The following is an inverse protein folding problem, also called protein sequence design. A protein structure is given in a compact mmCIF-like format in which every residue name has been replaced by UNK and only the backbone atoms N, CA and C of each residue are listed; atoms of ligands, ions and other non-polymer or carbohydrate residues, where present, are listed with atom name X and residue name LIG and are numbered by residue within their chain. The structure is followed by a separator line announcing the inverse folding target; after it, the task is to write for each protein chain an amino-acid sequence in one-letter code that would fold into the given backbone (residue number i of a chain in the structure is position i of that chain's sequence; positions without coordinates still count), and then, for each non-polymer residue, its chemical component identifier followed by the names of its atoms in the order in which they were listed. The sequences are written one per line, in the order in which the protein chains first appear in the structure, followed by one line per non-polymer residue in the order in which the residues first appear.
data_IF_445254840731
#
_entry.id   IF_445254840731
#
_cell.length_a   1.000
_cell.length_b   1.000
_cell.length_c   1.000
_cell.angle_alpha   90.00
_cell.angle_beta   90.00
_cell.angle_gamma   90.00
#
_symmetry.space_group_name_H-M   'P 1'
#
loop_
_entity.id
_entity.type
_entity.pdbx_description
1 polymer ?
#
# COMPACT_ATOMS: atom_id res chain seq x y z
N UNK A 1 7.32 -6.75 -3.30
CA UNK A 1 6.21 -6.02 -3.09
C UNK A 1 6.17 -4.14 -3.50
N UNK A 2 6.36 -3.56 -3.30
CA UNK A 2 6.83 -1.65 -3.56
C UNK A 2 7.85 -1.93 -5.07
N UNK A 3 8.69 -2.63 -5.59
CA UNK A 3 8.67 -2.39 -6.93
C UNK A 3 8.06 -2.97 -7.66
N UNK A 4 7.01 -4.29 -7.77
CA UNK A 4 6.23 -4.91 -8.38
C UNK A 4 4.90 -3.87 -8.42
N UNK A 5 4.45 -3.18 -7.36
CA UNK A 5 3.18 -2.04 -7.72
C UNK A 5 3.77 -0.95 -8.69
N UNK A 6 5.38 -0.57 -8.56
CA UNK A 6 6.32 1.03 -9.18
C UNK A 6 5.81 0.18 -11.13
N UNK A 7 6.27 -0.79 -10.99
CA UNK A 7 6.87 -0.90 -12.18
C UNK A 7 5.66 -1.23 -13.12
N UNK A 8 4.21 -1.81 -12.24
CA UNK A 8 3.25 -2.73 -13.28
C UNK A 8 1.90 -2.35 -13.11
N UNK A 9 2.07 -1.46 -12.04
CA UNK A 9 0.90 -0.40 -11.97
C UNK A 9 0.81 0.96 -11.84
N UNK A 10 0.64 1.74 -12.81
CA UNK A 10 0.74 2.70 -13.47
C UNK A 10 -0.42 3.65 -12.71
N UNK A 11 -2.02 2.87 -12.28
CA UNK A 11 -2.46 3.42 -11.49
C UNK A 11 -2.66 3.58 -9.68
N UNK A 12 -1.65 3.18 -9.57
CA UNK A 12 -0.87 3.75 -7.67
C UNK A 12 -0.15 4.72 -8.10
N UNK A 13 -0.87 5.67 -7.80
CA UNK A 13 -0.80 6.92 -7.76
C UNK A 13 0.51 7.30 -6.77
N UNK A 14 0.53 6.84 -5.57
CA UNK A 14 1.54 6.24 -4.41
C UNK A 14 1.23 5.29 -3.86
N UNK A 15 2.44 4.72 -3.82
CA UNK A 15 2.56 3.71 -2.57
C UNK A 15 3.76 3.20 -1.67
N UNK A 16 3.73 4.20 -0.87
CA UNK A 16 5.34 4.52 0.49
C UNK A 16 4.96 3.15 1.09
N UNK A 17 6.06 2.73 1.65
CA UNK A 17 6.18 1.36 3.17
C UNK A 17 6.86 2.58 3.98
N UNK A 18 6.45 2.54 5.11
CA UNK A 18 6.93 3.36 6.12
C UNK A 18 7.37 2.08 7.33
N UNK A 19 8.09 2.59 8.03
CA UNK A 19 8.29 1.31 9.44
C UNK A 19 8.28 2.73 10.22
N UNK A 20 7.03 2.47 11.37
CA UNK A 20 7.21 3.36 12.37
C UNK A 20 8.30 3.75 13.29
N UNK A 21 8.58 5.27 13.89
CA UNK A 21 9.61 5.38 14.58
C UNK A 21 9.67 4.91 16.31
N UNK A 22 8.55 4.45 16.67
CA UNK A 22 7.92 4.51 17.87
C UNK A 22 8.01 3.02 18.06
N UNK A 23 7.54 2.37 16.86
CA UNK A 23 7.27 0.81 17.14
C UNK A 23 8.11 0.07 15.57
N UNK A 24 9.25 0.07 15.79
CA UNK A 24 10.42 -0.52 14.52
C UNK A 24 9.22 -2.09 13.87
N UNK A 25 8.40 -2.76 15.08
CA UNK A 25 7.64 -3.95 14.17
C UNK A 25 6.33 -3.62 13.22
N UNK A 26 6.70 -2.13 13.60
CA UNK A 26 5.00 -1.22 12.81
C UNK A 26 5.43 -1.19 11.71
N UNK A 27 4.57 -1.64 10.03
CA UNK A 27 4.54 -0.87 9.44
C UNK A 27 3.68 0.06 8.80
N UNK A 28 3.63 1.07 8.30
CA UNK A 28 2.41 1.50 7.66
C UNK A 28 2.49 1.70 6.12
N UNK A 29 1.84 0.89 5.10
CA UNK A 29 1.71 1.23 3.84
C UNK A 29 0.65 2.44 3.54
N UNK A 30 0.75 3.77 2.72
CA UNK A 30 0.21 4.94 2.55
C UNK A 30 -0.25 4.77 0.83
N UNK A 31 -1.42 4.31 0.69
CA UNK A 31 -1.61 3.50 -0.88
C UNK A 31 -2.76 5.11 -1.57
N UNK A 32 -2.49 5.44 -2.88
CA UNK A 32 -2.94 7.00 -3.83
C UNK A 32 -3.28 6.09 -4.80
N UNK A 33 -4.56 5.85 -5.12
CA UNK A 33 -4.97 5.09 -6.33
C UNK A 33 -5.55 6.12 -7.38
N UNK A 34 -5.65 5.94 -8.65
CA UNK A 34 -6.18 7.04 -9.69
C UNK A 34 -7.30 6.64 -9.31
N UNK A 35 -8.29 5.70 -8.95
CA UNK A 35 -9.84 5.58 -9.36
C UNK A 35 -9.86 4.00 -8.18
N UNK A 36 -11.36 3.56 -8.09
CA UNK A 36 -11.77 1.97 -7.72
C UNK A 36 -11.35 1.64 -8.54
N UNK A 37 -11.12 1.26 -10.25
CA UNK A 37 -10.69 0.73 -10.89
C UNK A 37 -9.38 0.19 -10.72
N UNK A 38 -8.11 1.02 -10.63
CA UNK A 38 -7.15 0.76 -9.73
C UNK A 38 -6.45 0.14 -9.03
N UNK A 39 -7.61 0.63 -7.96
CA UNK A 39 -7.42 -0.17 -6.45
C UNK A 39 -7.85 -1.71 -6.64
N UNK A 40 -8.92 -2.02 -7.71
CA UNK A 40 -9.52 -3.47 -7.65
C UNK A 40 -8.38 -4.34 -8.35
N UNK A 41 -7.69 -3.45 -9.70
CA UNK A 41 -6.70 -3.63 -10.24
C UNK A 41 -5.35 -4.65 -9.47
N UNK A 42 -4.89 -3.67 -8.28
CA UNK A 42 -4.30 -3.65 -7.15
C UNK A 42 -4.44 -5.40 -6.69
N UNK A 43 -5.46 -5.31 -6.09
CA UNK A 43 -5.87 -6.10 -5.08
C UNK A 43 -5.90 -7.94 -5.57
N UNK A 44 -6.07 -8.12 -7.45
CA UNK A 44 -5.92 -9.03 -8.01
C UNK A 44 -4.31 -9.11 -8.89
N UNK A 45 -3.63 -8.59 -8.46
CA UNK A 45 -2.42 -9.17 -9.00
C UNK A 45 -1.74 -10.02 -8.44
N UNK A 46 -0.24 -10.58 -9.14
CA UNK A 46 0.32 -12.15 -8.67
C UNK A 46 0.98 -11.31 -7.04
N UNK A 47 1.22 -10.50 -7.26
CA UNK A 47 2.35 -9.81 -6.08
C UNK A 47 1.11 -9.47 -4.79
N UNK A 48 0.08 -9.58 -5.11
CA UNK A 48 -0.56 -8.93 -3.76
C UNK A 48 -0.98 -10.69 -3.72
N UNK A 49 -1.52 -11.90 -4.44
CA UNK A 49 -2.01 -12.55 -4.64
C UNK A 49 -0.90 -13.79 -3.48
N UNK A 50 0.52 -13.61 -3.57
CA UNK A 50 1.61 -14.14 -2.76
C UNK A 50 2.26 -13.27 -1.22
N UNK A 51 1.74 -11.86 -1.10
CA UNK A 51 1.11 -11.37 -0.32
C UNK A 51 0.57 -11.87 0.76
N UNK A 52 -0.98 -11.76 0.45
CA UNK A 52 -1.95 -12.82 1.17
C UNK A 52 -1.58 -13.75 1.59
N UNK A 53 -1.47 -14.76 0.62
CA UNK A 53 -0.59 -16.40 0.99
C UNK A 53 0.07 -16.14 2.41
N UNK A 54 0.99 -15.37 2.78
CA UNK A 54 2.25 -14.77 3.59
C UNK A 54 1.78 -14.14 5.06
N UNK A 55 0.73 -13.54 4.03
CA UNK A 55 0.11 -12.17 5.48
C UNK A 55 0.02 -13.20 6.83
N UNK A 56 -0.72 -13.85 7.18
CA UNK A 56 -1.08 -14.21 8.50
C UNK A 56 0.05 -14.87 9.36
N UNK A 57 1.21 -15.43 8.84
CA UNK A 57 3.11 -15.69 9.08
C UNK A 57 3.76 -13.87 9.58
N UNK A 58 3.24 -13.31 8.96
CA UNK A 58 4.23 -12.25 8.77
C UNK A 58 3.43 -10.60 9.76
N UNK A 59 2.11 -10.83 9.94
CA UNK A 59 1.30 -9.28 11.12
C UNK A 59 0.49 -11.01 11.73
N UNK A 60 0.25 -10.00 13.01
CA UNK A 60 -1.24 -10.11 13.82
C UNK A 60 -2.36 -9.72 13.51
N UNK A 61 -3.15 -10.60 12.64
CA UNK A 61 -4.32 -10.20 11.74
C UNK A 61 -5.23 -10.05 12.86
N UNK A 62 -5.57 -9.54 14.18
CA UNK A 62 -6.16 -8.85 15.15
C UNK A 62 -5.79 -7.70 15.08
N UNK A 63 -4.89 -7.34 14.67
CA UNK A 63 -3.86 -5.73 14.95
C UNK A 63 -3.54 -4.87 13.42
N UNK A 64 -4.24 -5.52 12.71
CA UNK A 64 -4.00 -5.01 11.08
C UNK A 64 -5.07 -4.13 11.02
N UNK A 65 -4.61 -2.74 11.14
CA UNK A 65 -5.73 -1.78 10.03
C UNK A 65 -5.95 -1.70 8.94
N UNK A 66 -6.90 -1.28 7.87
CA UNK A 66 -7.14 -1.34 6.70
C UNK A 66 -8.13 -0.06 6.81
N UNK A 67 -7.50 1.25 6.71
CA UNK A 67 -8.74 2.40 6.45
C UNK A 67 -9.05 2.56 4.77
N UNK A 68 -10.52 2.88 4.01
CA UNK A 68 -10.28 3.30 2.84
C UNK A 68 -10.44 5.34 3.03
N UNK A 69 -10.38 6.04 2.79
CA UNK A 69 -10.15 7.20 3.07
C UNK A 69 -10.36 8.27 1.42
N UNK A 70 -11.77 9.17 1.52
CA UNK A 70 -11.63 9.98 0.45
C UNK A 70 -10.90 11.26 -0.01
N UNK A 71 -10.19 11.29 -0.47
CA UNK A 71 -9.15 12.83 -0.73
C UNK A 71 -10.03 13.62 -1.21
N UNK A 72 -10.64 14.56 -0.12
CA UNK A 72 -10.80 15.85 -0.39
C UNK A 72 -10.53 16.80 -1.08
N UNK A 73 -8.94 16.63 -0.24
CA UNK A 73 -8.55 18.27 -1.33
C UNK A 73 -6.65 17.57 -0.95
N UNK A 74 -5.90 17.66 -1.97
CA UNK A 74 -4.05 17.70 -1.92
C UNK A 74 -3.32 17.87 -2.90
N UNK A 75 -2.00 17.75 -3.04
CA UNK A 75 -1.15 17.84 -3.60
C UNK A 75 -0.05 17.27 -2.81
N UNK A 76 0.44 16.50 -4.41
CA UNK A 76 1.97 15.54 -3.92
C UNK A 76 2.92 16.47 -4.72
N UNK A 77 4.03 16.27 -4.07
CA UNK A 77 5.53 16.96 -4.86
C UNK A 77 6.57 15.87 -4.64
N UNK A 78 7.60 15.65 -5.54
CA UNK A 78 8.41 14.78 -5.64
C UNK A 78 9.56 14.71 -4.60
N UNK A 79 9.70 14.17 -3.52
CA UNK A 79 10.85 14.16 -2.73
C UNK A 79 12.03 13.91 -3.24
N UNK A 80 12.77 15.20 -2.51
CA UNK A 80 14.44 14.34 -2.33
C UNK A 80 14.46 13.22 -2.27
N UNK A 81 15.14 12.37 -3.37
CA UNK A 81 15.35 10.91 -3.14
C UNK A 81 16.78 10.60 -2.47
#
# INVERSE_FOLDING_TARGET
MVASVQAQEPGALAYLCHRSLDDPSQILFVEVYADDAALRAHGQTPHMGEFRAGFAQLFDVSQVKIERLERVAGFARPGAG
#
